data_IF_773145866570
#
_entry.id   IF_773145866570
#
_cell.length_a   1.000
_cell.length_b   1.000
_cell.length_c   1.000
_cell.angle_alpha   90.00
_cell.angle_beta   90.00
_cell.angle_gamma   90.00
#
_symmetry.space_group_name_H-M   'P 1'
#
loop_
_entity.id
_entity.type
_entity.pdbx_description
1 polymer ?
#
# COMPACT_ATOMS: atom_id res chain seq x y z
N UNK A 1 24.69 -42.13 -10.06
CA UNK A 1 23.94 -42.22 -8.40
C UNK A 1 22.94 -41.24 -8.07
N UNK A 2 22.47 -40.77 -8.93
CA UNK A 2 21.99 -39.19 -8.72
C UNK A 2 20.48 -39.87 -9.89
N UNK A 3 19.67 -40.80 -9.61
CA UNK A 3 18.69 -41.01 -10.35
C UNK A 3 17.27 -41.05 -9.72
N UNK A 4 16.87 -39.76 -9.66
CA UNK A 4 15.40 -39.55 -9.11
C UNK A 4 13.88 -39.75 -10.25
N UNK A 5 13.04 -39.37 -10.61
CA UNK A 5 11.92 -39.74 -10.90
C UNK A 5 11.98 -38.30 -11.37
N UNK A 6 11.84 -37.52 -12.63
CA UNK A 6 12.08 -36.19 -13.42
C UNK A 6 10.78 -35.57 -12.23
N UNK A 7 11.58 -34.46 -11.61
CA UNK A 7 10.79 -33.47 -10.91
C UNK A 7 11.54 -34.13 -9.40
N UNK A 8 11.79 -34.73 -9.36
CA UNK A 8 12.90 -35.45 -8.10
C UNK A 8 13.85 -34.66 -7.77
N UNK A 9 14.66 -34.70 -9.37
CA UNK A 9 16.01 -34.33 -8.84
C UNK A 9 16.30 -33.28 -8.17
N UNK A 10 18.04 -32.84 -7.54
CA UNK A 10 18.62 -31.97 -6.49
C UNK A 10 18.25 -30.79 -7.98
N UNK A 11 18.66 -30.56 -9.12
CA UNK A 11 18.15 -29.28 -9.72
C UNK A 11 17.07 -29.01 -10.48
N UNK A 12 16.45 -30.18 -10.27
CA UNK A 12 14.80 -29.51 -10.52
C UNK A 12 14.17 -29.22 -9.55
N UNK A 13 14.48 -29.61 -7.91
CA UNK A 13 13.80 -29.09 -6.94
C UNK A 13 14.29 -27.69 -6.42
N UNK A 14 16.03 -27.12 -6.66
CA UNK A 14 16.63 -25.70 -6.76
C UNK A 14 15.82 -25.26 -8.29
N UNK A 15 15.38 -25.70 -9.12
CA UNK A 15 15.09 -24.64 -10.19
C UNK A 15 13.31 -24.27 -9.61
N UNK A 16 12.70 -25.04 -9.02
CA UNK A 16 11.22 -24.89 -8.69
C UNK A 16 11.44 -24.26 -7.17
N UNK A 17 12.30 -24.08 -6.51
CA UNK A 17 12.79 -23.05 -5.07
C UNK A 17 13.16 -21.82 -6.16
N UNK A 18 13.76 -21.55 -6.75
CA UNK A 18 14.11 -20.56 -7.38
C UNK A 18 12.78 -19.82 -8.01
N UNK A 19 11.93 -20.58 -8.96
CA UNK A 19 10.37 -19.84 -9.43
C UNK A 19 9.32 -19.59 -8.07
N UNK A 20 9.67 -20.54 -7.59
CA UNK A 20 8.89 -20.40 -5.75
C UNK A 20 9.36 -18.46 -4.94
N UNK A 21 10.44 -18.71 -5.18
CA UNK A 21 11.09 -17.44 -4.61
C UNK A 21 11.10 -16.61 -5.32
N UNK A 22 10.67 -15.95 -7.01
CA UNK A 22 10.26 -15.44 -7.81
C UNK A 22 9.13 -15.06 -7.40
N UNK A 23 8.03 -15.99 -7.60
CA UNK A 23 6.80 -15.63 -7.16
C UNK A 23 6.25 -14.67 -6.33
N UNK A 24 7.66 -15.28 -5.12
CA UNK A 24 6.98 -14.65 -3.62
C UNK A 24 7.67 -13.15 -3.58
N UNK A 25 8.57 -12.72 -4.78
CA UNK A 25 9.11 -11.68 -4.40
C UNK A 25 8.23 -10.80 -5.21
N UNK A 26 7.60 -11.20 -6.95
CA UNK A 26 6.59 -10.22 -7.20
C UNK A 26 5.35 -10.21 -6.80
N UNK A 27 4.61 -10.86 -6.33
CA UNK A 27 3.56 -10.87 -4.91
C UNK A 27 3.87 -9.76 -4.28
N UNK A 28 5.54 -9.99 -3.58
CA UNK A 28 5.94 -9.00 -2.48
C UNK A 28 5.27 -7.32 -2.81
N UNK A 29 6.22 -7.56 -3.89
CA UNK A 29 6.49 -6.03 -5.04
C UNK A 29 5.15 -5.54 -5.11
N UNK A 30 4.06 -6.04 -5.61
CA UNK A 30 2.83 -6.36 -6.17
C UNK A 30 1.63 -5.47 -4.42
N UNK A 31 1.76 -5.97 -3.66
CA UNK A 31 1.27 -5.94 -2.14
C UNK A 31 1.77 -4.43 -1.97
N UNK A 32 3.46 -4.60 -2.06
CA UNK A 32 4.13 -3.31 -1.34
C UNK A 32 4.10 -2.02 -2.05
N UNK A 33 3.54 -2.11 -3.61
CA UNK A 33 2.78 -0.58 -4.07
C UNK A 33 1.89 -0.29 -4.30
N UNK A 34 0.75 -1.36 -4.00
CA UNK A 34 -0.78 -1.14 -3.43
C UNK A 34 -0.92 -0.02 -2.12
N UNK A 35 -0.09 -0.92 -0.95
CA UNK A 35 0.34 -0.11 0.09
C UNK A 35 0.76 1.39 -0.21
N UNK A 36 1.22 1.52 -0.94
CA UNK A 36 2.49 3.12 -1.23
C UNK A 36 1.25 3.80 -2.09
N UNK A 37 0.50 2.94 -2.77
CA UNK A 37 -0.71 4.03 -3.53
C UNK A 37 -1.52 4.25 -2.64
N UNK A 38 -2.10 3.52 -1.67
CA UNK A 38 -2.98 4.22 -0.70
C UNK A 38 -2.62 5.22 0.20
N UNK A 39 -1.48 4.96 0.68
CA UNK A 39 -0.52 5.82 1.37
C UNK A 39 -0.19 7.47 0.57
N UNK A 40 0.07 7.03 -0.59
CA UNK A 40 -0.06 8.74 -1.31
C UNK A 40 -1.33 8.82 -0.99
N UNK A 41 -1.90 8.36 -1.76
CA UNK A 41 -3.65 8.90 -1.67
C UNK A 41 -4.29 9.80 -0.49
N UNK A 42 -3.49 8.74 0.57
CA UNK A 42 -3.76 9.76 1.71
C UNK A 42 -3.74 10.56 2.06
N UNK A 43 -2.35 10.99 2.00
CA UNK A 43 -1.91 12.68 1.77
C UNK A 43 -1.91 13.70 0.92
N UNK A 44 -2.50 13.00 -0.56
CA UNK A 44 -3.20 13.41 -1.30
C UNK A 44 -4.68 14.40 -0.66
N UNK A 45 -5.24 13.19 0.09
CA UNK A 45 -6.34 13.36 0.77
C UNK A 45 -6.30 14.51 1.95
N UNK A 46 -5.63 14.40 2.79
CA UNK A 46 -5.19 15.14 3.58
C UNK A 46 -4.80 16.43 3.29
N UNK A 47 -4.19 16.35 2.19
CA UNK A 47 -3.37 18.06 1.32
C UNK A 47 -4.80 18.78 1.32
N UNK A 48 -5.72 18.16 0.03
CA UNK A 48 -6.87 18.51 -0.16
C UNK A 48 -7.63 19.39 0.67
N UNK A 49 -7.89 18.45 1.70
CA UNK A 49 -8.70 18.71 2.93
C UNK A 49 -8.21 19.69 4.00
N UNK A 50 -6.83 20.10 3.87
CA UNK A 50 -6.33 21.40 4.49
C UNK A 50 -6.17 22.43 3.53
N UNK A 51 -6.66 22.71 2.50
CA UNK A 51 -6.61 23.84 1.50
C UNK A 51 -5.03 23.42 0.70
N UNK A 52 -4.49 22.65 0.01
CA UNK A 52 -3.53 22.62 0.24
C UNK A 52 -2.09 22.87 0.75
N UNK A 53 -2.25 23.01 1.85
CA UNK A 53 -1.33 23.48 3.13
C UNK A 53 -0.32 22.05 3.40
N UNK A 54 -0.44 21.04 3.93
CA UNK A 54 0.03 20.20 3.73
C UNK A 54 0.87 20.03 3.19
N UNK A 55 1.03 19.85 1.99
CA UNK A 55 2.26 19.40 1.03
C UNK A 55 2.40 20.80 -0.17
N UNK A 56 2.61 22.20 0.94
CA UNK A 56 2.53 23.37 0.05
C UNK A 56 4.45 23.49 0.02
N UNK A 57 4.71 23.34 -1.27
CA UNK A 57 5.83 23.68 -1.90
C UNK A 57 6.59 21.69 -1.98
N UNK A 58 5.92 20.82 -1.51
CA UNK A 58 6.51 19.32 -1.99
C UNK A 58 6.16 19.21 -3.10
N UNK A 59 6.92 18.72 -3.98
CA UNK A 59 6.73 17.99 -5.41
C UNK A 59 6.71 16.87 -5.07
N UNK A 60 5.48 16.35 -6.22
CA UNK A 60 5.43 15.16 -6.58
C UNK A 60 5.95 13.87 -6.20
N UNK A 61 7.36 13.85 -6.80
CA UNK A 61 8.62 12.83 -6.75
C UNK A 61 9.19 12.73 -5.58
N UNK A 62 8.95 14.19 -4.77
CA UNK A 62 9.16 13.86 -2.94
C UNK A 62 8.11 13.27 -2.35
N UNK A 63 7.39 13.39 -2.27
CA UNK A 63 6.07 12.73 -1.98
C UNK A 63 5.99 11.54 -1.84
N UNK A 64 6.38 10.79 -3.33
CA UNK A 64 6.67 9.52 -3.28
C UNK A 64 8.11 8.81 -2.70
N UNK A 65 9.26 9.67 -2.81
CA UNK A 65 10.19 9.06 -1.94
C UNK A 65 9.85 9.21 -0.37
N UNK A 66 9.43 10.35 0.22
CA UNK A 66 8.97 10.08 1.13
C UNK A 66 7.77 8.73 1.93
N UNK A 67 6.92 8.75 1.05
CA UNK A 67 6.04 7.25 1.76
C UNK A 67 6.98 5.99 1.09
N UNK A 68 7.96 5.88 0.02
CA UNK A 68 9.25 4.81 -0.18
C UNK A 68 9.54 5.05 1.08
N UNK A 69 10.24 5.49 1.84
CA UNK A 69 11.01 5.78 3.06
C UNK A 69 9.99 5.35 4.46
N UNK A 70 9.15 5.62 4.19
CA UNK A 70 8.17 4.97 5.18
C UNK A 70 8.23 3.75 5.06
N UNK A 71 8.07 2.94 3.75
CA UNK A 71 7.86 1.39 3.78
C UNK A 71 9.51 1.08 3.90
N UNK A 72 10.40 1.76 4.03
CA UNK A 72 12.20 1.12 4.03
C UNK A 72 12.20 1.14 5.89
N UNK A 73 11.42 2.57 6.33
CA UNK A 73 11.89 2.20 7.79
C UNK A 73 10.99 0.84 8.52
N UNK A 74 9.28 0.82 7.74
CA UNK A 74 8.84 -0.67 8.24
C UNK A 74 9.50 -1.56 8.13
N UNK A 75 10.17 -2.08 6.86
CA UNK A 75 11.26 -3.14 6.33
C UNK A 75 12.38 -3.23 7.42
N UNK A 76 12.84 -2.45 7.77
CA UNK A 76 13.81 -2.38 8.50
C UNK A 76 13.35 -2.80 9.99
N UNK A 77 12.07 -2.10 10.95
CA UNK A 77 11.85 -2.46 12.24
C UNK A 77 11.44 -3.93 11.93
N UNK A 78 11.26 -4.48 11.05
CA UNK A 78 10.73 -5.75 10.86
C UNK A 78 11.34 -6.66 11.14
N UNK A 79 12.49 -6.18 10.37
CA UNK A 79 13.93 -6.88 10.21
C UNK A 79 14.78 -7.13 11.77
N UNK A 80 14.59 -5.75 12.48
CA UNK A 80 15.29 -5.82 13.32
C UNK A 80 14.54 -6.29 14.71
N UNK A 81 13.32 -6.20 14.39
CA UNK A 81 12.62 -7.00 15.82
C UNK A 81 13.00 -8.54 15.54
N UNK A 82 12.62 -9.43 14.81
CA UNK A 82 12.67 -10.54 14.43
C UNK A 82 14.46 -11.13 14.47
N UNK A 83 15.45 -10.11 14.42
CA UNK A 83 16.73 -10.71 14.49
C UNK A 83 17.11 -10.23 16.50
N UNK A 84 16.85 -9.50 16.83
CA UNK A 84 16.52 -9.50 18.21
C UNK A 84 17.44 -8.22 18.20
N UNK A 85 17.85 -7.00 17.30
CA UNK A 85 18.24 -6.00 17.02
C UNK A 85 17.17 -4.58 18.59
N UNK A 86 16.31 -5.00 18.15
CA UNK A 86 15.07 -4.70 19.26
C UNK A 86 14.64 -4.68 20.26
N UNK A 87 14.11 -4.50 21.11
CA UNK A 87 13.81 -5.20 22.34
C UNK A 87 12.50 -5.79 22.26
N UNK A 88 11.96 -6.62 21.58
CA UNK A 88 11.31 -7.34 21.42
C UNK A 88 10.80 -8.33 22.21
N UNK A 89 9.85 -8.60 23.19
CA UNK A 89 9.56 -8.92 24.27
C UNK A 89 9.50 -8.38 25.58
N UNK A 90 9.97 -7.12 25.98
CA UNK A 90 9.89 -6.45 27.14
C UNK A 90 8.55 -5.44 26.58
N UNK A 91 8.47 -5.72 28.33
CA UNK A 91 6.46 -4.93 27.87
C UNK A 91 6.57 -3.46 27.36
N UNK A 92 7.83 -2.51 27.96
CA UNK A 92 7.43 -0.95 27.52
C UNK A 92 7.51 -1.02 26.00
N UNK A 93 8.65 -1.68 25.59
CA UNK A 93 8.63 -1.62 24.09
C UNK A 93 8.01 -2.28 23.16
N UNK A 94 7.06 -3.38 23.52
CA UNK A 94 6.18 -4.27 23.01
C UNK A 94 4.56 -3.57 23.02
N UNK A 95 4.40 -2.45 23.83
CA UNK A 95 3.23 -1.78 24.14
C UNK A 95 3.43 -0.59 23.68
N UNK A 96 4.34 0.12 23.22
CA UNK A 96 4.66 1.48 22.88
C UNK A 96 5.05 1.66 21.16
N UNK A 97 6.07 0.68 20.94
CA UNK A 97 6.79 0.76 19.55
C UNK A 97 6.82 -0.44 18.62
N UNK A 98 6.89 -1.56 19.33
CA UNK A 98 6.99 -2.43 18.42
C UNK A 98 5.90 -2.53 17.40
N UNK A 99 6.70 -2.57 16.01
CA UNK A 99 5.96 -2.93 14.87
C UNK A 99 5.10 -4.01 14.65
N UNK A 100 5.54 -5.33 15.43
CA UNK A 100 4.65 -6.19 15.29
C UNK A 100 3.51 -5.99 16.14
N UNK A 101 3.71 -5.96 17.03
CA UNK A 101 2.63 -5.85 17.59
C UNK A 101 1.67 -5.17 18.04
N UNK A 102 2.11 -4.00 16.77
CA UNK A 102 1.05 -2.53 16.18
C UNK A 102 -0.01 -3.40 15.54
N UNK A 103 1.13 -4.14 14.44
CA UNK A 103 -0.01 -5.16 13.62
C UNK A 103 -1.25 -5.76 14.50
N UNK A 104 -1.00 -6.71 14.99
CA UNK A 104 -1.41 -7.61 15.88
C UNK A 104 -2.26 -6.64 16.39
N UNK A 105 -2.13 -6.01 17.38
CA UNK A 105 -3.30 -4.95 17.89
C UNK A 105 -4.37 -4.47 16.82
N UNK A 106 -3.92 -4.21 15.94
CA UNK A 106 -4.81 -3.41 14.71
C UNK A 106 -5.81 -4.44 14.00
N UNK A 107 -5.17 -5.58 13.90
CA UNK A 107 -5.74 -6.83 13.60
C UNK A 107 -6.94 -7.30 14.32
N UNK A 108 -6.59 -7.58 15.82
CA UNK A 108 -7.57 -7.40 16.78
C UNK A 108 -8.68 -6.65 16.95
N UNK A 109 -8.27 -5.55 16.81
CA UNK A 109 -9.43 -4.18 16.63
C UNK A 109 -10.61 -4.74 15.59
N UNK A 110 -9.84 -4.66 14.15
CA UNK A 110 -10.61 -4.54 13.32
C UNK A 110 -11.13 -6.00 13.25
N UNK A 111 -11.46 -7.42 13.61
CA UNK A 111 -11.78 -8.63 14.07
C UNK A 111 -13.01 -8.31 15.01
N UNK A 112 -12.52 -7.42 15.81
CA UNK A 112 -13.96 -7.18 17.10
C UNK A 112 -14.88 -5.91 16.74
N UNK A 113 -14.13 -4.88 15.75
CA UNK A 113 -15.26 -3.45 15.78
C UNK A 113 -15.50 -3.10 14.22
N UNK A 114 -15.29 -4.15 13.65
CA UNK A 114 -14.80 -3.78 11.74
C UNK A 114 -13.47 -2.70 11.20
N UNK A 115 -13.26 -2.98 10.24
CA UNK A 115 -12.04 -2.51 9.49
C UNK A 115 -12.89 -0.86 9.53
N UNK A 116 -14.00 -0.62 9.71
CA UNK A 116 -14.20 0.74 9.54
C UNK A 116 -14.05 1.70 10.85
N UNK A 117 -14.28 1.27 11.50
CA UNK A 117 -13.82 1.83 13.17
C UNK A 117 -12.34 2.47 12.57
N UNK A 118 -11.14 1.34 12.22
CA UNK A 118 -10.24 1.91 12.08
C UNK A 118 -9.68 3.25 11.33
N UNK A 119 -10.63 3.44 10.32
CA UNK A 119 -10.86 4.55 9.24
C UNK A 119 -10.91 6.12 10.36
N UNK A 120 -11.63 5.75 11.35
CA UNK A 120 -11.95 6.93 12.09
C UNK A 120 -10.70 7.15 13.39
N UNK A 121 -9.56 6.29 13.54
CA UNK A 121 -8.81 6.31 14.47
C UNK A 121 -7.69 7.35 13.82
N UNK A 122 -6.56 7.44 13.74
CA UNK A 122 -5.07 7.30 13.78
C UNK A 122 -4.22 7.57 14.49
N UNK A 123 -3.88 6.44 15.52
CA UNK A 123 -3.19 6.63 16.92
C UNK A 123 -1.72 6.10 16.37
N UNK A 124 -2.13 5.19 15.39
CA UNK A 124 -1.35 4.24 15.09
C UNK A 124 -0.39 4.88 14.14
N UNK A 125 -0.27 5.83 13.27
CA UNK A 125 0.39 6.85 12.65
C UNK A 125 1.37 7.19 13.49
N UNK A 126 0.85 7.91 14.77
CA UNK A 126 1.74 8.94 15.78
C UNK A 126 2.30 8.02 16.40
N UNK A 127 2.22 6.58 16.70
CA UNK A 127 2.94 5.41 17.35
C UNK A 127 4.14 5.12 16.19
N UNK A 128 4.01 5.03 14.78
CA UNK A 128 5.25 4.90 13.75
C UNK A 128 5.98 5.75 14.07
N UNK A 129 5.61 7.22 14.11
CA UNK A 129 6.21 8.87 13.77
C UNK A 129 7.15 8.08 15.34
N UNK A 130 6.75 8.15 16.61
CA UNK A 130 7.28 7.48 17.58
C UNK A 130 8.77 6.53 17.94
N UNK A 131 8.37 5.70 17.05
CA UNK A 131 9.29 4.44 16.91
C UNK A 131 10.04 5.15 15.86
N UNK A 132 10.33 5.61 14.56
CA UNK A 132 11.26 5.99 13.98
C UNK A 132 12.26 7.21 14.61
N UNK A 133 11.44 7.77 15.37
CA UNK A 133 11.96 9.16 16.44
C UNK A 133 12.94 7.97 17.25
N UNK A 134 12.34 7.31 17.75
CA UNK A 134 13.50 6.54 18.91
C UNK A 134 14.17 6.02 17.92
N UNK A 135 14.14 5.69 16.81
CA UNK A 135 15.75 4.88 16.27
C UNK A 135 16.41 5.32 15.93
N UNK A 136 16.04 6.81 15.18
CA UNK A 136 16.90 8.00 15.52
C UNK A 136 17.71 8.54 16.49
N UNK A 137 16.92 8.69 17.09
CA UNK A 137 17.59 9.37 18.34
C UNK A 137 18.11 8.59 19.56
N UNK A 138 17.48 7.55 19.89
CA UNK A 138 17.06 6.73 20.75
C UNK A 138 16.69 6.85 22.33
N UNK A 139 16.81 6.03 23.13
CA UNK A 139 15.72 5.94 24.19
C UNK A 139 17.14 5.73 25.49
N UNK A 140 16.80 6.82 26.53
CA UNK A 140 17.21 7.00 27.81
C UNK A 140 16.36 6.81 28.70
N UNK A 141 15.90 5.80 28.93
CA UNK A 141 14.86 5.78 30.20
C UNK A 141 15.51 4.35 31.02
N UNK A 142 14.71 4.02 32.31
CA UNK A 142 15.62 3.67 33.25
C UNK A 142 15.20 1.66 32.88
N UNK A 143 13.82 1.90 32.38
CA UNK A 143 13.00 0.67 31.62
C UNK A 143 13.16 0.44 30.27
N UNK A 144 13.60 1.53 29.52
CA UNK A 144 14.09 0.64 28.43
C UNK A 144 15.38 2.13 27.64
N UNK A 145 16.21 0.99 27.02
CA UNK A 145 17.39 1.80 26.52
C UNK A 145 17.59 1.14 25.24
N UNK A 146 17.91 2.15 24.06
CA UNK A 146 17.82 1.92 22.86
C UNK A 146 18.94 2.82 22.29
N UNK A 147 20.20 2.40 21.62
CA UNK A 147 21.19 3.58 21.23
C UNK A 147 20.77 4.22 19.79
N UNK A 148 20.96 5.24 19.93
CA UNK A 148 20.73 6.07 19.00
C UNK A 148 21.29 5.56 17.80
N UNK A 149 19.93 4.84 16.25
CA UNK A 149 21.03 4.41 15.20
C UNK A 149 20.97 5.82 14.30
N UNK A 150 20.53 6.85 14.43
CA UNK A 150 20.70 7.92 13.59
C UNK A 150 20.59 7.49 11.96
N UNK A 151 21.35 7.96 10.82
CA UNK A 151 21.52 7.81 9.28
C UNK A 151 19.87 8.78 9.14
N UNK A 152 20.30 8.57 7.33
CA UNK A 152 19.31 9.20 6.97
C UNK A 152 17.87 9.00 6.55
N UNK A 153 17.84 7.37 6.84
CA UNK A 153 16.43 6.75 6.84
C UNK A 153 15.55 6.69 7.46
N UNK A 154 16.22 7.33 9.24
CA UNK A 154 15.43 7.50 10.05
C UNK A 154 15.20 9.38 10.30
N UNK A 155 15.67 10.24 9.48
CA UNK A 155 15.86 11.15 9.92
C UNK A 155 14.68 11.78 9.72
N UNK A 156 14.14 12.64 10.88
CA UNK A 156 13.01 13.57 10.86
C UNK A 156 13.02 14.49 10.10
N UNK A 157 14.09 15.18 9.80
CA UNK A 157 14.40 16.46 8.89
C UNK A 157 13.87 16.19 7.52
N UNK A 158 14.33 15.19 6.97
CA UNK A 158 14.24 14.55 5.57
C UNK A 158 13.14 14.73 5.22
N UNK A 159 11.47 14.77 5.21
CA UNK A 159 10.24 14.92 4.86
C UNK A 159 9.60 15.22 5.96
N UNK A 160 9.81 16.43 6.78
CA UNK A 160 9.27 17.38 7.90
C UNK A 160 7.50 17.19 7.44
N UNK A 161 7.26 17.11 6.59
CA UNK A 161 5.45 16.63 6.24
C UNK A 161 4.91 15.63 6.66
N UNK A 162 5.44 14.78 6.56
CA UNK A 162 5.48 13.43 7.24
C UNK A 162 5.15 13.14 8.94
N UNK A 163 5.62 14.41 8.89
CA UNK A 163 5.27 14.79 10.76
C UNK A 163 4.36 15.74 10.92
N UNK A 164 3.68 16.12 10.15
CA UNK A 164 3.05 17.48 9.96
C UNK A 164 3.88 18.91 10.46
N UNK A 165 5.30 18.75 10.22
CA UNK A 165 5.87 19.80 10.12
C UNK A 165 5.55 21.52 9.16
N UNK A 166 4.85 22.27 9.28
CA UNK A 166 4.61 23.09 8.70
C UNK A 166 5.98 24.22 8.76
N UNK A 167 5.74 25.17 7.77
CA UNK A 167 7.11 26.36 8.09
C UNK A 167 6.24 27.30 8.85
N UNK A 168 4.99 27.50 9.47
CA UNK A 168 4.80 27.78 10.51
C UNK A 168 4.62 28.09 12.07
N UNK A 169 5.44 26.65 12.14
CA UNK A 169 6.22 26.44 13.45
C UNK A 169 5.16 25.08 13.63
N UNK A 170 3.94 25.09 13.15
CA UNK A 170 2.84 24.01 13.27
C UNK A 170 3.48 22.72 13.46
N UNK A 171 3.44 21.64 14.39
CA UNK A 171 3.68 20.60 14.81
C UNK A 171 2.34 19.76 14.70
N UNK A 172 1.72 19.17 13.63
CA UNK A 172 0.38 18.41 14.36
C UNK A 172 0.65 17.59 13.32
N UNK A 173 0.36 16.08 13.28
CA UNK A 173 1.19 14.73 12.84
C UNK A 173 -0.21 14.37 12.05
N UNK A 174 0.13 14.28 10.56
CA UNK A 174 -1.41 14.18 9.28
C UNK A 174 -1.74 12.61 10.27
N UNK A 175 -3.58 13.03 10.09
CA UNK A 175 -4.50 11.88 10.50
C UNK A 175 -4.42 10.98 9.52
N UNK A 176 -3.45 10.18 9.73
CA UNK A 176 -3.23 8.59 8.37
C UNK A 176 -4.47 7.81 9.74
N UNK A 177 -5.11 7.27 8.60
CA UNK A 177 -6.20 6.32 9.46
C UNK A 177 -5.24 4.96 9.68
N UNK A 178 -5.91 4.50 11.13
CA UNK A 178 -5.11 2.93 11.43
C UNK A 178 -5.29 2.02 10.55
N UNK A 179 -6.94 2.09 9.68
CA UNK A 179 -7.08 1.00 8.24
C UNK A 179 -5.33 0.77 7.93
N UNK A 180 -5.45 2.29 7.28
CA UNK A 180 -4.34 2.47 6.15
C UNK A 180 -2.74 2.13 7.15
N UNK A 181 -2.72 1.95 8.17
CA UNK A 181 -1.55 1.74 8.99
C UNK A 181 -1.34 0.11 8.84
N UNK A 182 -2.55 -0.88 9.41
CA UNK A 182 -2.58 -2.08 9.03
C UNK A 182 -2.25 -2.54 7.99
N UNK A 183 -3.21 -1.85 6.58
CA UNK A 183 -2.37 -2.36 5.65
C UNK A 183 -1.40 -1.83 5.18
N UNK A 184 -0.16 -1.14 5.52
CA UNK A 184 1.01 -0.55 5.14
C UNK A 184 1.72 -1.92 6.19
N UNK A 185 1.46 -2.50 7.17
CA UNK A 185 1.88 -3.49 7.69
C UNK A 185 1.91 -4.91 7.47
N UNK A 186 0.38 -4.94 7.11
CA UNK A 186 0.35 -6.34 6.13
C UNK A 186 0.81 -6.51 4.92
N UNK A 187 1.25 -5.62 4.13
CA UNK A 187 1.27 -5.81 2.77
C UNK A 187 2.91 -6.16 2.79
N UNK A 188 3.16 -5.50 4.16
CA UNK A 188 4.95 -6.23 4.41
C UNK A 188 4.85 -7.51 5.01
N UNK A 189 4.11 -8.14 5.77
CA UNK A 189 3.89 -9.03 6.47
C UNK A 189 3.22 -10.42 6.38
N UNK A 190 2.58 -9.84 5.72
CA UNK A 190 1.57 -11.05 5.07
C UNK A 190 1.29 -11.23 3.08
N UNK A 191 2.26 -12.30 2.73
CA UNK A 191 2.11 -12.76 1.86
C UNK A 191 0.69 -13.43 1.25
N UNK A 192 -0.31 -12.95 0.58
CA UNK A 192 -1.61 -13.33 -0.18
C UNK A 192 -1.59 -14.35 -1.25
N UNK A 193 -1.68 -15.95 -1.28
CA UNK A 193 -2.00 -16.43 -2.59
C UNK A 193 -3.61 -16.56 -2.48
N UNK A 194 -4.16 -16.06 -3.28
CA UNK A 194 -5.90 -16.82 -3.22
C UNK A 194 -6.00 -16.44 -2.30
N UNK A 195 -7.02 -17.64 -1.24
CA UNK A 195 -7.43 -17.47 -0.01
C UNK A 195 -6.77 -17.66 0.71
N UNK A 196 -5.12 -17.60 0.62
CA UNK A 196 -4.43 -18.48 1.95
C UNK A 196 -3.76 -17.07 2.26
N UNK A 197 -3.28 -16.65 3.17
CA UNK A 197 -2.83 -15.75 3.85
C UNK A 197 -1.37 -16.62 4.62
N UNK A 198 -0.11 -16.15 4.50
CA UNK A 198 1.09 -16.76 4.65
C UNK A 198 1.70 -15.51 5.92
N UNK A 199 2.05 -15.73 6.63
CA UNK A 199 3.37 -14.72 7.55
C UNK A 199 4.53 -15.43 6.64
N UNK A 200 4.74 -13.76 6.12
CA UNK A 200 6.39 -13.90 5.63
C UNK A 200 7.82 -13.53 7.40
N UNK A 201 8.59 -14.30 7.50
CA UNK A 201 9.34 -14.08 7.99
C UNK A 201 10.64 -13.26 7.52
N UNK A 202 11.28 -11.96 8.13
CA UNK A 202 12.12 -11.27 7.58
C UNK A 202 13.60 -11.83 7.93
N UNK A 203 13.64 -13.26 9.19
CA UNK A 203 14.62 -13.69 9.46
C UNK A 203 14.72 -14.82 7.88
N UNK A 204 13.78 -14.85 7.12
CA UNK A 204 13.96 -16.02 6.29
C UNK A 204 14.08 -15.33 4.72
N UNK A 205 14.15 -13.61 4.56
CA UNK A 205 14.03 -13.13 3.51
C UNK A 205 15.69 -12.89 3.34
N UNK A 206 16.00 -12.98 2.40
CA UNK A 206 17.52 -12.79 2.00
C UNK A 206 17.39 -10.90 1.48
N UNK A 207 18.22 -10.51 2.02
CA UNK A 207 18.40 -8.69 1.58
C UNK A 207 18.27 -8.62 0.21
N UNK A 208 18.92 -9.44 -1.01
CA UNK A 208 18.71 -9.17 -2.05
C UNK A 208 17.21 -8.85 -2.61
N UNK A 209 16.19 -9.96 -1.85
CA UNK A 209 14.62 -9.80 -1.97
C UNK A 209 14.49 -8.89 -1.96
N UNK A 210 14.76 -8.26 -0.55
CA UNK A 210 14.33 -6.72 -0.17
C UNK A 210 14.37 -5.83 -1.29
N UNK A 211 15.68 -5.90 -1.42
CA UNK A 211 16.39 -5.30 -2.82
C UNK A 211 15.69 -5.02 -3.75
N UNK A 212 15.33 -6.36 -4.56
CA UNK A 212 14.51 -5.89 -5.83
C UNK A 212 13.18 -5.95 -5.56
N UNK A 213 12.55 -5.66 -4.43
CA UNK A 213 11.26 -5.30 -4.38
C UNK A 213 11.20 -4.16 -4.10
N UNK A 214 12.21 -3.09 -3.70
CA UNK A 214 12.80 -1.59 -3.43
C UNK A 214 12.67 -1.28 -4.78
N UNK A 215 13.68 -1.57 -5.66
CA UNK A 215 14.11 -1.89 -6.64
C UNK A 215 12.95 -1.07 -7.77
N UNK A 216 12.41 -2.37 -7.78
CA UNK A 216 10.92 -2.46 -8.68
C UNK A 216 9.50 -1.07 -8.35
N UNK A 217 9.54 -0.52 -7.19
CA UNK A 217 9.65 0.26 -6.46
C UNK A 217 9.91 1.75 -7.27
N UNK A 218 11.16 1.86 -6.96
CA UNK A 218 12.03 3.10 -7.86
C UNK A 218 11.33 3.47 -9.39
N UNK A 219 11.02 2.50 -10.09
CA UNK A 219 10.70 2.25 -11.19
C UNK A 219 9.38 3.21 -11.90
N UNK A 220 8.30 3.38 -10.63
CA UNK A 220 7.74 4.06 -10.23
C UNK A 220 7.69 5.42 -9.92
N UNK A 221 6.38 6.37 -10.62
CA UNK A 221 6.39 7.72 -9.87
C UNK A 221 5.42 7.80 -9.93
N UNK A 222 4.83 8.81 -8.91
CA UNK A 222 3.19 9.11 -8.77
C UNK A 222 3.61 10.62 -9.00
N UNK A 223 2.21 11.52 -10.03
CA UNK A 223 1.49 12.42 -10.57
C UNK A 223 0.49 12.35 -10.53
N UNK A 224 0.48 13.98 -9.70
CA UNK A 224 -1.03 14.49 -9.74
C UNK A 224 -1.22 14.75 -11.23
N UNK A 225 -2.82 13.58 -11.28
CA UNK A 225 -4.14 13.59 -11.85
C UNK A 225 -4.67 14.82 -12.45
N UNK A 226 -4.53 15.33 -13.29
CA UNK A 226 -5.46 16.56 -13.94
C UNK A 226 -6.71 16.66 -14.05
N UNK A 227 -7.35 15.43 -14.56
CA UNK A 227 -8.71 15.07 -14.68
C UNK A 227 -9.02 13.87 -14.08
N UNK A 228 -10.03 13.15 -13.85
CA UNK A 228 -10.51 11.79 -12.94
C UNK A 228 -10.01 11.01 -14.32
N UNK A 229 -9.17 10.36 -13.23
CA UNK A 229 -7.96 8.59 -13.51
C UNK A 229 -8.87 7.69 -13.25
N UNK A 230 -9.48 6.96 -14.43
CA UNK A 230 -10.05 5.63 -13.44
C UNK A 230 -8.79 3.96 -13.60
N UNK A 231 -8.34 3.19 -12.75
CA UNK A 231 -8.14 2.77 -12.33
C UNK A 231 -9.43 1.25 -13.12
N UNK A 232 -8.99 0.78 -13.91
CA UNK A 232 -9.78 -0.18 -14.28
C UNK A 232 -9.37 -1.74 -14.12
N UNK A 233 -10.18 -2.75 -14.20
CA UNK A 233 -9.83 -4.32 -14.41
C UNK A 233 -8.68 -5.03 -14.89
N UNK A 234 -7.84 -5.37 -14.44
CA UNK A 234 -6.97 -6.19 -15.76
C UNK A 234 -6.19 -6.85 -15.41
N UNK A 235 -4.69 -7.26 -15.94
CA UNK A 235 -3.72 -7.99 -15.11
C UNK A 235 -3.29 -7.88 -13.91
N UNK A 236 -3.32 -9.02 -13.03
CA UNK A 236 -2.64 -8.28 -11.49
C UNK A 236 -1.75 -7.79 -12.11
N UNK A 237 -1.45 -6.41 -11.08
CA UNK A 237 0.27 -5.84 -11.04
C UNK A 237 -0.07 -4.90 -12.53
N UNK A 238 -0.62 -5.03 -13.35
CA UNK A 238 -0.99 -4.60 -14.93
C UNK A 238 -2.59 -4.20 -15.57
N UNK A 239 -2.58 -3.42 -14.30
CA UNK A 239 -3.82 -3.02 -14.24
C UNK A 239 -4.11 -1.39 -15.33
N UNK A 240 -4.58 -1.05 -16.22
CA UNK A 240 -4.84 -0.21 -16.66
C UNK A 240 -5.59 0.87 -15.96
N UNK A 241 -4.78 2.71 -16.09
CA UNK A 241 -5.67 3.82 -15.34
C UNK A 241 -5.38 4.42 -17.14
N UNK A 242 -7.25 5.03 -17.23
CA UNK A 242 -7.70 5.35 -17.99
C UNK A 242 -8.47 7.18 -18.11
N UNK A 243 -8.21 7.81 -18.29
CA UNK A 243 -8.99 9.01 -17.85
C UNK A 243 -11.00 9.36 -18.29
N UNK A 244 -11.45 9.83 -17.74
CA UNK A 244 -12.60 9.76 -17.85
C UNK A 244 -13.31 10.17 -19.38
N UNK A 245 -12.59 11.02 -19.49
CA UNK A 245 -13.32 11.74 -20.57
C UNK A 245 -12.86 10.88 -21.90
N UNK A 246 -11.36 10.08 -22.28
CA UNK A 246 -11.32 8.90 -22.90
C UNK A 246 -12.29 7.89 -22.88
N UNK A 247 -12.74 7.31 -21.94
CA UNK A 247 -13.64 6.29 -21.60
C UNK A 247 -15.17 6.96 -22.01
N UNK A 248 -15.50 7.92 -21.88
CA UNK A 248 -16.92 8.74 -22.57
C UNK A 248 -16.92 8.62 -23.83
N UNK A 249 -15.81 9.13 -24.34
CA UNK A 249 -15.44 9.09 -25.99
C UNK A 249 -15.49 7.88 -26.71
N UNK A 250 -14.84 6.69 -26.12
CA UNK A 250 -15.20 5.42 -26.52
C UNK A 250 -16.39 5.02 -26.59
N UNK A 251 -17.51 5.31 -25.33
CA UNK A 251 -18.39 4.97 -25.24
C UNK A 251 -19.39 5.39 -26.15
N UNK A 252 -19.69 6.68 -26.61
CA UNK A 252 -19.80 7.35 -27.86
C UNK A 252 -19.40 7.02 -29.20
N UNK A 253 -18.49 6.70 -29.69
CA UNK A 253 -17.75 5.30 -30.65
C UNK A 253 -19.07 4.80 -31.12
N UNK A 254 -19.86 3.93 -30.15
CA UNK A 254 -20.22 2.89 -29.99
C UNK A 254 -19.85 1.68 -29.41
N UNK A 255 -20.56 0.59 -28.79
CA UNK A 255 -20.59 -0.35 -27.87
C UNK A 255 -19.37 -1.13 -28.52
N UNK A 256 -19.26 -1.36 -29.80
CA UNK A 256 -18.26 -2.59 -29.84
C UNK A 256 -16.74 -2.27 -30.10
N UNK A 257 -16.36 -0.88 -30.56
CA UNK A 257 -15.46 -0.27 -30.70
C UNK A 257 -15.17 -0.05 -28.86
N UNK A 258 -15.84 0.03 -28.08
CA UNK A 258 -15.65 0.59 -26.72
C UNK A 258 -15.30 -0.81 -25.87
N UNK A 259 -15.86 -2.19 -26.16
CA UNK A 259 -15.23 -3.54 -26.07
C UNK A 259 -13.87 -3.51 -26.65
N UNK A 260 -13.79 -3.64 -28.01
CA UNK A 260 -12.61 -3.75 -28.45
C UNK A 260 -11.22 -3.19 -27.99
N UNK A 261 -11.25 -1.30 -27.52
CA UNK A 261 -11.13 -0.43 -26.21
C UNK A 261 -10.36 -1.10 -25.31
N UNK A 262 -11.17 -1.26 -24.21
CA UNK A 262 -11.33 -2.42 -23.45
C UNK A 262 -10.58 -3.58 -23.19
N UNK A 263 -10.48 -3.84 -24.22
CA UNK A 263 -10.04 -5.64 -24.55
C UNK A 263 -8.08 -5.13 -24.72
N UNK A 264 -7.79 -4.12 -25.69
CA UNK A 264 -6.86 -3.85 -25.84
C UNK A 264 -5.64 -3.33 -24.85
N UNK A 265 -6.64 -2.46 -23.94
CA UNK A 265 -5.75 -1.68 -22.62
C UNK A 265 -6.04 -2.82 -21.23
N UNK A 266 -7.30 -3.81 -21.39
CA UNK A 266 -7.14 -4.77 -20.07
C UNK A 266 -6.71 -6.26 -19.85
N UNK A 267 -6.76 -6.48 -21.28
CA UNK A 267 -6.10 -8.00 -22.08
C UNK A 267 -7.13 -9.02 -22.00
N UNK A 268 -8.57 -8.51 -21.27
CA UNK A 268 -9.58 -9.45 -20.56
C UNK A 268 -10.36 -9.50 -22.43
N UNK A 269 -10.97 -10.85 -22.20
CA UNK A 269 -11.78 -11.12 -23.46
C UNK A 269 -12.87 -10.67 -23.72
N UNK A 270 -13.71 -10.07 -24.88
CA UNK A 270 -14.85 -9.21 -25.36
C UNK A 270 -15.90 -9.72 -24.51
N UNK A 271 -16.36 -10.94 -24.32
CA UNK A 271 -17.07 -11.86 -23.55
C UNK A 271 -17.04 -11.24 -22.31
N UNK A 272 -16.06 -11.22 -21.22
CA UNK A 272 -15.67 -10.99 -20.15
C UNK A 272 -16.58 -9.73 -19.73
N UNK A 273 -15.50 -8.25 -20.89
CA UNK A 273 -16.00 -7.35 -20.84
C UNK A 273 -17.49 -7.52 -20.83
N UNK A 274 -18.16 -7.61 -22.10
CA UNK A 274 -19.78 -7.76 -22.13
C UNK A 274 -20.08 -7.74 -20.93
N UNK A 275 -20.40 -8.84 -20.57
CA UNK A 275 -20.21 -9.12 -19.03
C UNK A 275 -20.59 -8.53 -18.24
N UNK A 276 -19.19 -7.46 -17.88
CA UNK A 276 -18.94 -6.55 -16.92
C UNK A 276 -19.90 -5.30 -17.39
N UNK A 277 -19.89 -5.01 -18.40
CA UNK A 277 -20.91 -4.11 -18.71
C UNK A 277 -22.38 -4.11 -19.00
N UNK A 278 -22.88 -5.38 -18.83
CA UNK A 278 -24.41 -5.90 -18.84
C UNK A 278 -24.54 -6.11 -17.43
N UNK A 279 -23.76 -6.53 -15.95
CA UNK A 279 -24.43 -6.77 -15.23
C UNK A 279 -24.67 -5.19 -13.88
N UNK A 280 -25.48 -5.65 -13.64
CA UNK A 280 -26.22 -4.87 -12.39
C UNK A 280 -25.13 -4.37 -11.39
N UNK A 281 -24.26 -3.06 -11.29
CA UNK A 281 -23.83 -2.58 -10.61
C UNK A 281 -24.43 -3.14 -8.81
N UNK A 282 -23.79 -3.51 -8.20
CA UNK A 282 -23.70 -3.83 -6.39
C UNK A 282 -24.31 -2.57 -5.94
N UNK A 283 -25.11 -2.40 -4.67
CA UNK A 283 -25.04 -1.48 -3.91
C UNK A 283 -24.25 -0.63 -3.35
N UNK A 284 -23.61 -1.32 -2.74
CA UNK A 284 -22.14 -1.64 -2.05
C UNK A 284 -21.41 -0.89 -2.76
N UNK A 285 -20.83 -1.42 -4.09
CA UNK A 285 -19.81 -0.92 -5.03
C UNK A 285 -20.45 0.47 -4.97
N UNK A 286 -21.81 1.04 -5.61
CA UNK A 286 -22.16 2.17 -5.58
C UNK A 286 -21.83 3.22 -4.26
N UNK A 287 -21.91 2.64 -3.57
CA UNK A 287 -21.96 3.85 -2.30
C UNK A 287 -20.36 3.96 -1.86
N UNK A 288 -19.60 2.89 -2.00
CA UNK A 288 -18.05 3.34 -1.92
C UNK A 288 -17.97 4.05 -3.50
N UNK A 289 -17.93 3.77 -4.17
CA UNK A 289 -17.72 4.82 -6.00
C UNK A 289 -17.94 6.24 -5.00
N UNK A 290 -19.61 6.81 -4.21
CA UNK A 290 -19.52 8.01 -3.83
C UNK A 290 -18.77 8.73 -3.18
N UNK A 291 -18.57 7.67 -2.29
CA UNK A 291 -17.66 8.24 -0.67
C UNK A 291 -16.16 8.81 -1.65
N UNK A 292 -15.93 7.86 -2.97
CA UNK A 292 -14.70 8.51 -3.22
C UNK A 292 -14.65 9.40 -4.46
N UNK A 293 -15.62 10.12 -5.02
CA UNK A 293 -16.15 10.95 -5.92
C UNK A 293 -16.62 11.99 -4.43
N UNK A 294 -16.96 11.47 -2.99
CA UNK A 294 -17.12 13.13 -2.00
C UNK A 294 -18.44 13.49 -3.05
N UNK A 295 -18.70 14.83 -2.43
CA UNK A 295 -19.62 15.75 -2.68
C UNK A 295 -20.08 15.89 -4.39
N UNK A 296 -18.48 15.74 -5.00
CA UNK A 296 -19.42 16.00 -6.65
C UNK A 296 -20.07 14.65 -7.12
N UNK A 297 -21.22 15.40 -7.53
CA UNK A 297 -22.61 14.52 -7.69
C UNK A 297 -22.39 14.27 -8.79
N UNK A 298 -22.11 15.16 -9.77
CA UNK A 298 -21.59 15.01 -11.33
C UNK A 298 -20.56 14.49 -11.55
N UNK A 299 -19.36 14.27 -11.34
CA UNK A 299 -18.33 13.54 -11.33
C UNK A 299 -19.04 11.62 -11.20
N UNK A 300 -20.02 11.56 -9.84
CA UNK A 300 -20.61 10.35 -8.95
C UNK A 300 -21.16 9.69 -10.82
N UNK A 301 -22.04 11.03 -11.36
CA UNK A 301 -23.21 10.36 -11.88
C UNK A 301 -22.06 10.10 -13.77
N UNK A 302 -21.12 10.32 -13.88
CA UNK A 302 -20.32 10.04 -15.39
C UNK A 302 -19.45 9.07 -15.03
N UNK A 303 -18.88 8.47 -13.42
CA UNK A 303 -17.94 7.92 -13.29
C UNK A 303 -19.23 5.97 -13.55
N UNK A 304 -19.95 6.29 -12.63
CA UNK A 304 -21.40 5.47 -12.06
C UNK A 304 -21.66 4.52 -13.46
N UNK A 305 -21.45 4.83 -14.69
CA UNK A 305 -21.54 3.64 -15.73
C UNK A 305 -20.13 3.09 -16.11
N UNK A 306 -19.54 3.04 -15.78
CA UNK A 306 -18.00 2.01 -15.29
C UNK A 306 -17.64 1.40 -13.99
N UNK A 307 -18.76 1.48 -13.22
CA UNK A 307 -18.71 0.94 -11.95
C UNK A 307 -17.94 -0.60 -11.78
N UNK A 308 -18.65 -1.19 -12.69
CA UNK A 308 -18.21 -2.61 -12.82
C UNK A 308 -16.62 -2.72 -13.33
N UNK A 309 -16.34 -2.01 -14.36
CA UNK A 309 -14.92 -1.53 -14.67
C UNK A 309 -13.40 -1.25 -14.01
N UNK A 310 -14.28 -0.92 -12.96
CA UNK A 310 -13.15 -0.45 -12.35
C UNK A 310 -12.87 -1.31 -10.76
N UNK A 311 -11.42 -1.70 -10.92
CA UNK A 311 -10.74 -2.39 -10.24
C UNK A 311 -10.96 -2.13 -8.86
N UNK A 312 -11.05 -2.89 -7.59
CA UNK A 312 -10.86 -3.03 -6.27
C UNK A 312 -9.70 -3.25 -6.02
N UNK A 313 -9.42 -2.33 -4.99
CA UNK A 313 -8.35 -2.73 -4.34
C UNK A 313 -8.08 -3.95 -3.66
N UNK A 314 -6.57 -4.53 -3.28
CA UNK A 314 -6.55 -6.37 -2.76
C UNK A 314 -7.06 -6.09 -1.03
N UNK A 315 -7.88 -5.02 -0.68
CA UNK A 315 -8.48 -5.36 1.07
C UNK A 315 -10.03 -4.67 -0.08
N UNK A 316 -10.16 -4.56 -0.74
CA UNK A 316 -11.76 -4.70 -1.39
C UNK A 316 -12.76 -3.11 -1.40
N UNK A 317 -11.75 -2.61 -1.50
CA UNK A 317 -12.60 -1.11 -1.45
C UNK A 317 -12.27 -0.75 -2.79
#
# INVERSE_FOLDING_TARGET
VFGGEPGSRLVDLLAKGAEDQQDVTDRLGYQVRRAVEELVGAFERLDRDSHRELLKGVGETEVYEGVLTVMMRLVFLFCAEERGLLHLGEDLYDRFYAVSTLREQLHDDASKLTEEVLDRRSSAWCRLLATFRMVYQGVAHEDLRIPAYGGTLFDPDRFPWLEGRQADGTNEPPHISDRIVLHLLDSLQVLRQGQEARKLSFHALDVEQIGHVYEGLLDHTAKRALKPILGLVGKEGDEPEVDLETLESKVAEGRDKFIAYLKDQTGKTERALGNLLDQATDAEKLRKLRVVCGDDHDLFERVKPFANLIREDSFGN
#
